data_IF_810035886408
#
_entry.id   IF_810035886408
#
_cell.length_a   1.000
_cell.length_b   1.000
_cell.length_c   1.000
_cell.angle_alpha   90.00
_cell.angle_beta   90.00
_cell.angle_gamma   90.00
#
_symmetry.space_group_name_H-M   'P 1'
#
loop_
_entity.id
_entity.type
_entity.pdbx_description
1 polymer ?
#
# COMPACT_ATOMS: atom_id res chain seq x y z
N UNK A 1 4.42 16.56 -20.49
CA UNK A 1 5.21 16.27 -19.08
C UNK A 1 4.41 16.34 -17.95
N UNK A 2 4.46 14.79 -17.38
CA UNK A 2 4.60 14.67 -15.69
C UNK A 2 5.40 14.70 -15.44
N UNK A 3 5.44 15.74 -14.14
CA UNK A 3 6.77 15.46 -13.55
C UNK A 3 5.85 14.39 -12.59
N UNK A 4 6.85 13.41 -12.56
CA UNK A 4 6.69 12.22 -11.47
C UNK A 4 7.35 12.64 -10.72
N UNK A 5 7.02 13.45 -9.62
CA UNK A 5 7.47 13.80 -8.38
C UNK A 5 7.91 12.74 -7.70
N UNK A 6 9.23 12.70 -7.44
CA UNK A 6 10.37 11.89 -7.07
C UNK A 6 9.44 11.60 -5.52
N UNK A 7 8.71 9.84 -4.66
CA UNK A 7 8.72 10.03 -4.00
C UNK A 7 9.06 10.68 -3.03
N UNK A 8 8.22 11.29 -1.95
CA UNK A 8 9.06 11.63 -0.54
C UNK A 8 9.88 10.95 -0.13
N UNK A 9 10.35 11.08 0.99
CA UNK A 9 11.34 10.18 1.56
C UNK A 9 10.63 9.63 2.68
N UNK A 10 9.48 10.00 3.03
CA UNK A 10 8.84 9.61 3.96
C UNK A 10 7.37 9.01 3.70
N UNK A 11 7.61 8.53 2.02
CA UNK A 11 6.85 7.30 1.55
C UNK A 11 7.39 6.19 0.51
N UNK A 12 8.62 6.28 0.92
CA UNK A 12 9.71 5.10 0.59
C UNK A 12 9.46 3.90 2.00
N UNK A 13 9.48 2.62 1.53
CA UNK A 13 9.22 1.57 2.07
C UNK A 13 10.38 0.88 1.87
N UNK A 14 10.91 0.22 2.69
CA UNK A 14 12.19 -1.33 1.90
C UNK A 14 11.74 -2.35 2.13
N UNK A 15 10.39 -2.68 2.81
CA UNK A 15 9.75 -3.83 2.51
C UNK A 15 8.25 -3.76 1.91
N UNK A 16 7.75 -4.42 0.98
CA UNK A 16 6.62 -4.28 0.42
C UNK A 16 5.77 -5.66 0.56
N UNK A 17 4.38 -6.01 1.82
CA UNK A 17 3.97 -6.85 1.69
C UNK A 17 2.65 -6.59 1.08
N UNK A 18 2.40 -7.77 0.60
CA UNK A 18 0.66 -8.04 -0.23
C UNK A 18 -0.10 -8.85 0.54
N UNK A 19 -0.83 -8.96 1.24
CA UNK A 19 -1.91 -9.68 2.22
C UNK A 19 -3.10 -9.22 1.56
N UNK A 20 -4.12 -10.18 2.66
CA UNK A 20 -5.37 -10.35 3.15
C UNK A 20 -5.53 -8.86 4.18
N UNK A 21 -7.13 -8.66 4.12
CA UNK A 21 -7.67 -7.31 5.01
C UNK A 21 -7.52 -7.50 6.17
N UNK A 22 -6.96 -8.15 6.97
CA UNK A 22 -6.41 -8.59 8.34
C UNK A 22 -5.27 -7.92 8.73
N UNK A 23 -4.77 -7.63 8.28
CA UNK A 23 -2.81 -7.34 8.29
C UNK A 23 -3.05 -6.13 9.08
N UNK A 24 -3.42 -4.84 8.29
CA UNK A 24 -3.49 -3.51 8.61
C UNK A 24 -3.87 -3.07 9.84
N UNK A 25 -4.56 -4.03 10.68
CA UNK A 25 -5.64 -3.96 11.72
C UNK A 25 -4.60 -3.90 12.97
N UNK A 26 -2.96 -4.68 12.95
CA UNK A 26 -2.19 -4.84 13.50
C UNK A 26 -0.90 -3.90 13.26
N UNK A 27 -1.18 -2.55 12.54
CA UNK A 27 0.01 -1.86 12.36
C UNK A 27 -0.01 -0.28 13.28
N UNK A 28 0.28 -0.10 14.10
CA UNK A 28 0.32 1.41 15.00
C UNK A 28 1.21 2.40 14.09
N UNK A 29 0.37 4.04 13.83
CA UNK A 29 0.40 4.94 12.98
C UNK A 29 1.03 4.82 11.62
N UNK A 30 -0.32 4.20 11.15
CA UNK A 30 -0.63 3.78 9.79
C UNK A 30 -0.92 5.16 9.18
N UNK A 31 0.21 5.64 7.91
CA UNK A 31 -0.04 6.65 6.81
C UNK A 31 -0.96 6.01 5.79
N UNK A 32 -2.10 6.32 5.30
CA UNK A 32 -2.10 6.08 3.42
C UNK A 32 -1.77 6.87 2.75
N UNK A 33 -0.97 6.40 1.45
CA UNK A 33 -0.52 6.74 0.57
C UNK A 33 -1.47 6.33 -0.94
N UNK A 34 -1.98 7.16 -1.49
CA UNK A 34 -2.37 6.86 -2.89
C UNK A 34 -1.62 6.80 -4.28
N UNK A 35 -1.55 6.01 -4.66
CA UNK A 35 -0.06 5.99 -5.74
C UNK A 35 -1.22 5.53 -6.86
N UNK A 36 -0.94 6.22 -7.99
CA UNK A 36 -1.23 6.31 -9.58
C UNK A 36 0.02 5.26 -9.86
N UNK A 37 -0.79 4.58 -10.72
CA UNK A 37 0.13 3.48 -12.10
C UNK A 37 0.06 3.41 -13.71
N UNK A 38 0.69 2.99 -14.41
CA UNK A 38 0.19 3.10 -15.80
C UNK A 38 -0.92 1.96 -16.23
N UNK A 39 -1.06 1.45 -15.17
CA UNK A 39 -2.27 0.12 -15.51
C UNK A 39 -3.29 0.58 -14.68
N UNK A 40 -3.15 1.73 -14.07
CA UNK A 40 -4.51 1.87 -13.32
C UNK A 40 -4.49 1.59 -11.57
N UNK A 41 -5.19 2.54 -11.20
CA UNK A 41 -4.84 2.18 -9.63
C UNK A 41 -4.76 0.94 -9.18
N UNK A 42 -4.28 0.36 -7.62
CA UNK A 42 -4.40 -0.61 -7.25
C UNK A 42 -5.76 -0.98 -6.34
N UNK A 43 -5.38 -2.35 -5.94
CA UNK A 43 -6.39 -2.66 -5.67
C UNK A 43 -7.43 -1.50 -3.94
N UNK A 44 -6.06 -1.33 -3.77
CA UNK A 44 -6.50 -0.14 -2.44
C UNK A 44 -5.21 0.81 -2.32
N UNK A 45 -5.66 1.58 -1.53
CA UNK A 45 -4.30 2.71 -1.32
C UNK A 45 -2.77 1.73 -0.49
N UNK A 46 -1.59 2.39 -0.55
CA UNK A 46 -0.62 1.70 0.27
C UNK A 46 -0.53 2.45 1.45
N UNK A 47 -0.53 1.67 2.60
CA UNK A 47 -0.23 1.40 4.29
C UNK A 47 0.91 1.46 4.65
N UNK A 48 1.59 2.82 4.93
CA UNK A 48 3.06 2.47 5.09
C UNK A 48 2.84 2.97 6.77
N UNK A 49 3.54 1.82 7.71
CA UNK A 49 3.70 1.73 8.64
C UNK A 49 5.46 1.26 9.15
N UNK A 50 5.71 1.29 10.19
CA UNK A 50 6.99 0.78 10.84
C UNK A 50 6.76 -0.42 11.84
N UNK A 51 7.68 -1.03 11.12
CA UNK A 51 7.56 -2.73 11.85
C UNK A 51 8.65 -3.31 12.28
N UNK A 52 9.15 -3.33 13.75
CA UNK A 52 10.46 -3.55 14.17
C UNK A 52 11.92 -2.82 13.68
N UNK A 53 11.23 -1.52 13.41
CA UNK A 53 12.29 -0.64 13.33
C UNK A 53 12.48 -0.77 11.17
N UNK A 54 11.76 -1.15 11.07
CA UNK A 54 11.81 -1.02 9.06
C UNK A 54 10.41 -0.52 8.77
N UNK A 55 10.80 0.66 8.10
CA UNK A 55 9.67 0.73 7.18
C UNK A 55 9.41 -0.72 5.77
N UNK A 56 7.45 -0.28 6.01
CA UNK A 56 7.12 -1.09 5.70
C UNK A 56 5.88 -0.65 4.54
N UNK A 57 5.41 -0.66 3.57
CA UNK A 57 4.42 -0.65 3.07
C UNK A 57 3.43 -2.18 2.61
N UNK A 58 1.69 -1.80 3.03
CA UNK A 58 1.21 -2.91 2.45
C UNK A 58 -0.09 -2.62 1.82
N UNK A 59 0.18 -3.60 0.87
CA UNK A 59 -1.25 -3.59 0.11
C UNK A 59 -2.04 -4.69 0.08
N UNK A 60 -3.32 -4.51 0.22
CA UNK A 60 -4.30 -5.62 0.54
C UNK A 60 -4.98 -5.83 -0.91
N UNK A 61 -4.70 -7.17 -1.43
CA UNK A 61 -4.50 -7.61 -2.48
C UNK A 61 -5.85 -7.55 -3.20
N UNK A 62 -7.32 -7.59 -2.24
CA UNK A 62 -8.40 -7.65 -2.36
C UNK A 62 -9.16 -6.68 -2.23
N UNK A 63 -8.52 -5.73 -1.90
CA UNK A 63 -9.41 -4.57 -1.32
C UNK A 63 -9.55 -4.35 0.40
N UNK A 64 -9.25 -2.77 1.49
CA UNK A 64 -9.45 -3.14 2.76
C UNK A 64 -10.84 -4.09 2.82
N UNK A 65 -11.84 -3.82 2.15
CA UNK A 65 -13.09 -4.79 2.15
C UNK A 65 -13.70 -6.13 1.13
N UNK A 66 -12.29 -6.79 0.99
CA UNK A 66 -11.98 -8.02 0.38
C UNK A 66 -13.41 -8.09 -0.47
N UNK A 67 -13.22 -6.87 -1.42
CA UNK A 67 -14.69 -6.98 -2.25
C UNK A 67 -13.87 -7.59 -3.93
N UNK A 68 -12.72 -7.38 -4.30
CA UNK A 68 -12.08 -7.88 -5.35
C UNK A 68 -12.13 -9.34 -5.08
N UNK A 69 -12.40 -10.02 -6.28
CA UNK A 69 -12.16 -11.36 -6.35
C UNK A 69 -10.74 -11.81 -6.88
N UNK A 70 -10.36 -13.21 -7.06
CA UNK A 70 -9.11 -13.16 -7.14
C UNK A 70 -8.42 -13.12 -8.77
N UNK A 71 -9.86 -12.97 -9.58
CA UNK A 71 -9.96 -13.08 -10.34
C UNK A 71 -9.97 -11.12 -11.67
N UNK A 72 -10.08 -10.47 -10.80
CA UNK A 72 -10.36 -9.08 -10.45
C UNK A 72 -9.10 -8.22 -10.04
N UNK A 73 -7.87 -9.21 -10.13
CA UNK A 73 -7.03 -8.11 -8.76
C UNK A 73 -5.69 -8.23 -10.03
#
# INVERSE_FOLDING_TARGET
>A
MNDHLAPDSRDLAEVGVFGGSGFYSLLEDVREVKVDTPYGAPSDSLFLATVAGRKVAFLPRHGRHHTLPPHKV
#
